data_IF_464312602245
#
_entry.id   IF_464312602245
#
_cell.length_a   1.000
_cell.length_b   1.000
_cell.length_c   1.000
_cell.angle_alpha   90.00
_cell.angle_beta   90.00
_cell.angle_gamma   90.00
#
_symmetry.space_group_name_H-M   'P 1'
#
loop_
_entity.id
_entity.type
_entity.pdbx_description
1 polymer ?
#
# COMPACT_ATOMS: atom_id res chain seq x y z
N UNK A 1 10.72 -5.39 -20.97
CA UNK A 1 9.80 -4.70 -20.48
C UNK A 1 11.03 -4.35 -19.27
N UNK A 2 11.19 -3.21 -19.23
CA UNK A 2 12.16 -2.90 -17.75
C UNK A 2 11.73 -2.92 -16.05
N UNK A 3 12.12 -4.31 -15.84
CA UNK A 3 11.66 -4.34 -14.85
C UNK A 3 12.28 -3.37 -13.07
N UNK A 4 11.18 -3.13 -12.60
CA UNK A 4 11.90 -1.74 -11.36
C UNK A 4 12.28 -2.49 -10.10
N UNK A 5 13.60 -1.86 -9.67
CA UNK A 5 14.27 -2.31 -8.37
C UNK A 5 13.46 -1.64 -7.09
N UNK A 6 13.38 -1.94 -6.10
CA UNK A 6 12.64 -1.73 -4.95
C UNK A 6 12.51 -0.87 -5.19
N UNK A 7 13.83 0.01 -4.87
CA UNK A 7 14.46 1.41 -4.84
C UNK A 7 13.03 2.59 -5.68
N UNK A 8 13.40 1.72 -6.87
CA UNK A 8 12.10 2.37 -8.47
C UNK A 8 11.24 2.84 -7.91
N UNK A 9 10.24 1.21 -7.11
CA UNK A 9 9.09 0.83 -6.55
C UNK A 9 8.80 1.58 -5.71
N UNK A 10 9.81 2.05 -4.90
CA UNK A 10 9.09 3.24 -4.06
C UNK A 10 9.39 4.72 -4.62
N UNK A 11 10.11 4.85 -5.03
CA UNK A 11 9.73 6.29 -5.77
C UNK A 11 8.66 6.58 -6.41
N UNK A 12 7.97 5.65 -7.50
CA UNK A 12 7.00 5.45 -8.08
C UNK A 12 5.81 5.15 -6.98
N UNK A 13 5.68 4.77 -6.17
CA UNK A 13 4.92 4.67 -5.04
C UNK A 13 4.51 5.64 -4.57
N UNK A 14 5.95 6.64 -4.09
CA UNK A 14 6.26 7.35 -3.14
C UNK A 14 5.96 7.10 -1.30
N UNK A 15 6.47 5.83 -1.73
CA UNK A 15 6.63 5.07 -0.26
C UNK A 15 8.01 4.85 0.63
N UNK A 16 8.10 4.73 1.60
CA UNK A 16 9.59 3.86 2.17
C UNK A 16 9.53 2.79 1.69
N UNK A 17 10.91 2.20 2.07
CA UNK A 17 10.84 0.98 1.61
C UNK A 17 10.42 0.08 2.68
N UNK A 18 10.75 0.47 4.00
CA UNK A 18 9.97 -0.14 5.10
C UNK A 18 8.80 -0.71 4.76
N UNK A 19 7.74 0.29 4.22
CA UNK A 19 6.61 0.34 3.88
C UNK A 19 6.32 -0.85 2.52
N UNK A 20 7.30 -0.85 1.64
CA UNK A 20 7.40 -1.69 0.59
C UNK A 20 7.57 -3.34 0.89
N UNK A 21 8.30 -3.35 2.12
CA UNK A 21 8.88 -4.47 2.80
C UNK A 21 7.51 -5.22 3.58
N UNK A 22 6.89 -3.88 4.43
CA UNK A 22 5.76 -5.15 5.14
C UNK A 22 4.57 -5.10 4.00
N UNK A 23 4.48 -4.14 2.80
CA UNK A 23 3.21 -4.67 1.92
C UNK A 23 3.97 -6.19 1.36
N UNK A 24 5.34 -5.98 0.85
CA UNK A 24 6.03 -7.33 0.07
C UNK A 24 5.36 -8.65 1.32
N UNK A 25 5.62 -8.23 2.59
CA UNK A 25 5.27 -9.71 3.90
C UNK A 25 4.01 -10.07 3.62
N UNK A 26 3.02 -8.97 3.66
CA UNK A 26 1.78 -8.91 3.36
C UNK A 26 1.23 -9.43 2.29
N UNK A 27 1.84 -10.20 1.55
CA UNK A 27 1.57 -10.37 0.01
C UNK A 27 0.47 -9.52 -0.81
N UNK A 28 0.66 -8.28 -0.45
CA UNK A 28 -0.37 -7.43 -0.83
C UNK A 28 0.95 -6.73 -2.48
N UNK A 29 1.57 -6.55 -2.65
CA UNK A 29 2.45 -6.20 -3.78
C UNK A 29 3.18 -7.59 -5.02
N UNK A 30 2.37 -8.29 -5.80
CA UNK A 30 3.03 -9.38 -6.20
C UNK A 30 4.72 -8.46 -6.44
N UNK A 31 5.47 -9.65 -7.04
CA UNK A 31 6.88 -9.68 -7.72
C UNK A 31 7.45 -10.72 -7.93
N UNK A 32 8.30 -10.42 -8.55
CA UNK A 32 9.32 -11.14 -9.46
C UNK A 32 10.67 -11.63 -8.66
N UNK A 33 11.11 -12.29 -8.05
CA UNK A 33 12.21 -12.57 -7.48
C UNK A 33 13.12 -13.38 -8.84
N UNK A 34 14.02 -12.14 -8.96
CA UNK A 34 15.10 -12.93 -10.29
C UNK A 34 16.21 -13.62 -9.79
N UNK A 35 16.57 -13.00 -8.55
CA UNK A 35 17.57 -13.73 -7.61
C UNK A 35 17.83 -15.19 -7.85
N UNK A 36 18.33 -15.96 -8.36
CA UNK A 36 18.14 -17.33 -7.92
C UNK A 36 19.69 -16.99 -7.13
N UNK A 37 19.48 -17.34 -5.95
CA UNK A 37 20.41 -16.76 -4.78
C UNK A 37 20.22 -17.05 -3.07
N UNK A 38 20.45 -18.76 -2.48
CA UNK A 38 20.88 -18.46 -1.03
C UNK A 38 20.95 -17.30 -0.05
N UNK A 39 21.26 -16.41 -0.55
CA UNK A 39 22.11 -14.87 0.49
C UNK A 39 21.10 -13.84 0.19
N UNK A 40 20.47 -13.27 -1.08
CA UNK A 40 20.22 -12.27 -1.35
C UNK A 40 18.75 -12.58 -2.69
N UNK A 41 18.10 -12.18 -2.17
CA UNK A 41 16.30 -12.02 -2.77
C UNK A 41 16.80 -10.57 -3.84
N UNK A 42 16.21 -11.32 -4.72
CA UNK A 42 16.23 -9.41 -5.78
C UNK A 42 15.16 -9.29 -6.26
N UNK A 43 13.84 -8.80 -4.93
CA UNK A 43 12.68 -8.67 -6.10
C UNK A 43 12.98 -7.26 -7.13
N UNK A 44 12.12 -7.88 -7.95
CA UNK A 44 11.84 -6.89 -9.06
C UNK A 44 10.24 -6.60 -9.13
N UNK A 45 9.75 -5.45 -9.36
CA UNK A 45 8.34 -5.17 -9.54
C UNK A 45 8.21 -4.86 -11.21
N UNK A 46 7.02 -5.39 -11.77
CA UNK A 46 6.40 -4.74 -12.91
C UNK A 46 6.16 -3.46 -12.90
N UNK A 47 5.83 -2.18 -13.51
CA UNK A 47 5.42 -1.18 -13.74
C UNK A 47 3.70 -1.44 -13.33
N UNK A 48 2.88 -1.99 -14.03
CA UNK A 48 1.56 -2.69 -14.31
C UNK A 48 1.36 -2.86 -12.95
N UNK A 49 1.71 -4.00 -12.05
CA UNK A 49 1.74 -4.33 -10.66
C UNK A 49 1.61 -3.45 -10.16
N UNK A 50 2.19 -2.38 -9.97
CA UNK A 50 2.32 -0.99 -9.29
C UNK A 50 1.07 -0.12 -9.89
N UNK A 51 0.58 -0.37 -10.52
CA UNK A 51 -0.32 0.92 -11.74
C UNK A 51 -1.91 -0.58 -11.03
N UNK A 52 -1.78 -1.68 -11.12
CA UNK A 52 -2.79 -2.19 -10.58
C UNK A 52 -3.26 -2.63 -9.20
N UNK A 53 -2.14 -2.73 -8.30
CA UNK A 53 -2.08 -1.96 -6.60
C UNK A 53 -2.67 -0.59 -6.28
N UNK A 54 -2.05 0.27 -7.38
CA UNK A 54 -2.31 1.68 -7.13
C UNK A 54 -4.07 1.68 -7.40
N UNK A 55 -4.81 1.52 -8.41
CA UNK A 55 -5.69 0.97 -8.82
C UNK A 55 -6.77 0.12 -8.09
N UNK A 56 -6.42 -0.73 -7.30
CA UNK A 56 -7.24 -1.49 -5.94
C UNK A 56 -7.00 -0.96 -4.78
N UNK A 57 -5.99 0.13 -4.49
CA UNK A 57 -5.91 0.73 -3.45
C UNK A 57 -6.29 2.34 -3.52
N UNK A 58 -6.71 2.63 -4.70
CA UNK A 58 -7.74 3.96 -4.94
C UNK A 58 -9.49 3.32 -4.95
N UNK A 59 -9.04 2.97 -3.82
CA UNK A 59 -10.80 3.39 -3.21
C UNK A 59 -11.09 4.54 -3.02
N UNK A 60 -11.89 4.96 -4.32
CA UNK A 60 -12.77 6.12 -4.73
C UNK A 60 -13.16 6.31 -3.34
N UNK A 61 -12.88 7.84 -2.54
CA UNK A 61 -13.44 7.61 -1.16
C UNK A 61 -14.66 8.06 -1.47
N UNK A 62 -15.60 6.97 -1.27
CA UNK A 62 -16.83 6.69 -0.74
C UNK A 62 -16.41 7.20 0.70
N UNK A 63 -16.50 8.73 0.76
CA UNK A 63 -16.38 9.27 2.34
C UNK A 63 -17.87 8.75 2.88
N UNK A 64 -17.52 7.98 4.12
CA UNK A 64 -18.50 7.87 4.96
C UNK A 64 -18.56 9.11 5.65
N UNK A 65 -18.55 9.93 5.33
CA UNK A 65 -19.59 11.35 5.75
C UNK A 65 -19.53 10.60 7.22
N UNK A 66 -18.66 10.95 7.96
CA UNK A 66 -18.68 11.26 9.63
C UNK A 66 -19.88 12.49 9.57
N UNK A 67 -20.51 11.05 9.98
CA UNK A 67 -22.27 12.16 10.70
C UNK A 67 -21.42 12.40 12.01
N UNK A 68 -21.34 13.75 12.12
CA UNK A 68 -20.93 14.13 13.66
C UNK A 68 -21.19 14.06 14.84
N UNK A 69 -20.48 14.98 15.86
CA UNK A 69 -20.23 14.34 16.93
C UNK A 69 -21.75 14.00 17.56
N UNK A 70 -22.14 12.96 17.82
CA UNK A 70 -23.38 12.34 18.71
C UNK A 70 -23.47 13.68 19.85
N UNK A 71 -24.58 14.20 19.59
CA UNK A 71 -24.99 15.40 21.01
C UNK A 71 -25.05 14.69 22.44
N UNK A 72 -24.54 14.92 22.86
CA UNK A 72 -24.07 14.67 24.47
C UNK A 72 -25.60 15.53 25.26
N UNK A 73 -26.38 14.41 25.66
CA UNK A 73 -27.80 15.10 26.34
C UNK A 73 -26.85 14.47 27.68
N UNK A 74 -26.82 16.01 28.56
CA UNK A 74 -26.58 16.38 29.45
C UNK A 74 -28.47 16.42 30.08
N UNK A 75 -28.11 15.31 30.52
CA UNK A 75 -29.38 14.96 31.79
C UNK A 75 -29.66 16.11 32.43
N UNK A 76 -30.47 16.81 32.41
CA UNK A 76 -31.24 17.71 33.74
C UNK A 76 -31.94 17.24 34.27
N UNK A 77 -31.63 16.56 35.81
CA UNK A 77 -32.10 16.66 37.02
C UNK A 77 -33.17 17.79 37.32
N UNK A 78 -34.30 16.95 37.47
CA UNK A 78 -35.69 18.20 38.23
C UNK A 78 -36.13 16.80 39.04
#
# INVERSE_FOLDING_TARGET
MPLLTPEQACAELGIGEDTLRALRKAGEIPYVNIGQGKKRETPRYELDDLNAWKAKRKKVASCPSIEGPIPRTASIRC
#
